data_IF_058072120183
#
_entry.id   IF_058072120183
#
_cell.length_a   1.000
_cell.length_b   1.000
_cell.length_c   1.000
_cell.angle_alpha   90.00
_cell.angle_beta   90.00
_cell.angle_gamma   90.00
#
_symmetry.space_group_name_H-M   'P 1'
#
loop_
_entity.id
_entity.type
_entity.pdbx_description
1 polymer ?
#
# COMPACT_ATOMS: atom_id res chain seq x y z
N UNK A 1 14.85 -72.11 0.72
CA UNK A 1 14.05 -71.55 0.82
C UNK A 1 13.18 -70.33 1.56
N UNK A 2 13.86 -69.96 3.00
CA UNK A 2 13.80 -68.69 3.78
C UNK A 2 13.59 -67.32 2.93
N UNK A 3 14.73 -67.07 1.82
CA UNK A 3 14.59 -66.08 0.81
C UNK A 3 13.75 -66.05 0.14
N UNK A 4 12.11 -66.82 0.05
CA UNK A 4 11.57 -66.82 -1.05
C UNK A 4 10.48 -66.55 -0.40
N UNK A 5 10.69 -67.14 1.31
CA UNK A 5 9.27 -66.41 1.78
C UNK A 5 9.59 -64.77 2.09
N UNK A 6 10.24 -64.19 2.73
CA UNK A 6 10.89 -62.82 2.75
C UNK A 6 10.53 -61.66 1.37
N UNK A 7 10.89 -62.33 0.44
CA UNK A 7 10.72 -62.14 -1.25
C UNK A 7 9.27 -61.85 -0.89
N UNK A 8 8.03 -62.95 -0.99
CA UNK A 8 6.66 -62.89 -0.65
C UNK A 8 6.03 -61.80 -0.06
N UNK A 9 6.84 -61.82 1.10
CA UNK A 9 5.94 -60.78 2.41
C UNK A 9 6.21 -59.57 1.87
N UNK A 10 7.29 -59.24 1.68
CA UNK A 10 8.01 -57.88 1.05
C UNK A 10 6.77 -57.81 -0.28
N UNK A 11 6.17 -58.00 -1.20
CA UNK A 11 5.53 -57.98 -2.30
C UNK A 11 3.92 -58.41 -1.88
N UNK A 12 3.43 -59.10 -0.71
CA UNK A 12 2.36 -58.80 -0.12
C UNK A 12 1.97 -56.92 0.21
N UNK A 13 3.07 -56.80 1.67
CA UNK A 13 3.02 -55.52 2.01
C UNK A 13 3.19 -54.23 1.10
N UNK A 14 4.14 -54.19 0.11
CA UNK A 14 4.08 -53.36 -0.59
C UNK A 14 2.44 -53.32 -1.81
N UNK A 15 2.11 -54.68 -1.81
CA UNK A 15 0.10 -54.35 -2.26
C UNK A 15 -0.55 -53.47 -1.33
N UNK A 16 -0.03 -54.15 -0.06
CA UNK A 16 -1.12 -53.48 0.65
C UNK A 16 -1.01 -52.16 1.27
N UNK A 17 0.65 -51.57 1.23
CA UNK A 17 1.00 -50.13 1.09
C UNK A 17 0.28 -49.23 -0.09
N UNK A 18 -0.07 -49.80 -1.06
CA UNK A 18 -0.21 -49.17 -2.24
C UNK A 18 -2.40 -49.31 -1.91
N UNK A 19 -2.35 -50.17 -2.29
CA UNK A 19 -4.25 -50.12 -1.32
C UNK A 19 -4.60 -49.44 -0.54
N UNK A 20 -3.59 -49.20 0.68
CA UNK A 20 -4.06 -48.13 1.78
C UNK A 20 -3.94 -47.21 1.23
N UNK A 21 -2.90 -46.63 0.39
CA UNK A 21 -2.35 -45.61 -0.16
C UNK A 21 -3.86 -45.06 -1.07
N UNK A 22 -4.19 -46.01 -1.51
CA UNK A 22 -5.44 -45.36 -2.98
C UNK A 22 -6.38 -44.88 -1.84
N UNK A 23 -6.78 -46.16 -0.84
CA UNK A 23 -7.77 -46.23 0.13
C UNK A 23 -7.55 -44.17 0.63
N UNK A 24 -6.48 -44.00 1.07
CA UNK A 24 -6.35 -42.76 1.56
C UNK A 24 -6.59 -41.47 0.87
N UNK A 25 -6.15 -41.63 -0.40
CA UNK A 25 -6.33 -40.84 -1.51
C UNK A 25 -8.14 -40.54 -1.99
N UNK A 26 -9.30 -42.08 -1.61
CA UNK A 26 -10.40 -41.53 -1.47
C UNK A 26 -10.80 -41.32 0.04
N UNK A 27 -10.52 -41.42 0.79
CA UNK A 27 -10.97 -40.71 1.68
C UNK A 27 -10.29 -39.01 2.10
N UNK A 28 -9.55 -39.00 1.29
CA UNK A 28 -9.03 -37.58 1.48
C UNK A 28 -9.72 -36.62 0.18
N UNK A 29 -10.66 -37.21 -0.55
CA UNK A 29 -11.02 -36.86 -1.65
C UNK A 29 -12.93 -36.82 -1.04
N UNK A 30 -13.31 -37.79 0.04
CA UNK A 30 -14.60 -38.00 0.37
C UNK A 30 -14.67 -36.58 1.59
N UNK A 31 -13.47 -36.23 2.31
CA UNK A 31 -13.43 -35.54 3.04
C UNK A 31 -13.41 -33.98 3.01
N UNK A 32 -12.50 -34.04 1.28
CA UNK A 32 -12.65 -32.67 0.64
C UNK A 32 -13.77 -32.26 0.42
N UNK A 33 -14.96 -33.22 -0.37
CA UNK A 33 -16.51 -33.15 -0.54
C UNK A 33 -17.44 -32.91 0.42
N UNK A 34 -17.23 -33.29 1.51
CA UNK A 34 -17.60 -33.15 3.12
C UNK A 34 -17.56 -31.91 3.56
N UNK A 35 -16.41 -31.40 3.74
CA UNK A 35 -15.74 -30.01 4.28
C UNK A 35 -16.33 -29.19 3.19
N UNK A 36 -16.59 -29.34 1.91
CA UNK A 36 -17.06 -28.42 0.60
C UNK A 36 -18.95 -28.44 0.81
N UNK A 37 -19.10 -29.79 1.48
CA UNK A 37 -20.87 -29.67 1.89
C UNK A 37 -20.99 -28.99 3.09
N UNK A 38 -19.91 -29.15 4.06
CA UNK A 38 -20.37 -27.86 5.36
C UNK A 38 -19.81 -26.51 5.23
N UNK A 39 -18.78 -26.45 4.09
CA UNK A 39 -19.20 -25.00 4.08
C UNK A 39 -20.18 -24.11 3.23
N UNK A 40 -21.00 -25.18 2.74
CA UNK A 40 -22.48 -24.68 2.02
C UNK A 40 -23.51 -24.05 3.12
N UNK A 41 -23.21 -24.22 4.41
CA UNK A 41 -24.22 -23.72 5.06
C UNK A 41 -24.27 -21.89 5.36
N UNK A 42 -25.17 -21.39 5.44
CA UNK A 42 -25.66 -19.32 5.76
C UNK A 42 -24.03 -19.44 6.44
N UNK A 43 -24.09 -20.10 7.71
CA UNK A 43 -22.99 -19.17 8.85
C UNK A 43 -21.74 -19.39 7.85
N UNK A 44 -21.18 -20.39 7.30
CA UNK A 44 -19.98 -20.96 7.65
C UNK A 44 -19.43 -19.86 6.12
N UNK A 45 -20.53 -19.82 5.05
CA UNK A 45 -20.14 -19.19 3.98
C UNK A 45 -20.26 -17.37 4.43
N UNK A 46 -21.24 -17.41 5.71
CA UNK A 46 -21.10 -15.43 6.10
C UNK A 46 -19.89 -15.22 6.66
N UNK A 47 -18.93 -16.28 7.51
CA UNK A 47 -17.89 -16.39 8.23
C UNK A 47 -16.90 -15.83 7.17
N UNK A 48 -16.78 -17.35 6.20
CA UNK A 48 -15.95 -16.92 4.96
C UNK A 48 -15.81 -16.01 4.39
N UNK A 49 -16.73 -15.25 4.01
CA UNK A 49 -16.59 -13.95 3.42
C UNK A 49 -16.25 -12.86 3.86
N UNK A 50 -17.02 -12.81 5.29
CA UNK A 50 -16.80 -11.44 5.94
C UNK A 50 -15.06 -11.82 6.47
N UNK A 51 -14.64 -12.69 6.90
CA UNK A 51 -13.20 -12.71 6.58
C UNK A 51 -12.30 -12.75 5.78
N UNK A 52 -12.42 -12.73 4.55
CA UNK A 52 -12.10 -12.54 3.16
C UNK A 52 -12.11 -10.89 3.12
N UNK A 53 -13.51 -10.56 3.27
CA UNK A 53 -13.93 -9.13 3.60
C UNK A 53 -12.85 -8.05 4.45
N UNK A 54 -12.74 -8.30 5.71
CA UNK A 54 -11.30 -7.97 6.28
C UNK A 54 -9.90 -8.17 5.85
N UNK A 55 -9.83 -9.42 5.33
CA UNK A 55 -8.29 -9.25 4.54
C UNK A 55 -8.04 -8.18 3.57
N UNK A 56 -9.12 -8.17 2.62
CA UNK A 56 -9.17 -7.06 1.42
C UNK A 56 -8.88 -5.66 2.21
N UNK A 57 -9.87 -5.64 3.19
CA UNK A 57 -9.67 -3.94 3.96
C UNK A 57 -8.25 -4.08 4.81
N UNK A 58 -7.09 -4.73 5.09
CA UNK A 58 -6.19 -4.39 5.60
C UNK A 58 -5.29 -4.36 4.45
N UNK A 59 -5.71 -5.01 3.26
CA UNK A 59 -4.71 -4.91 1.95
C UNK A 59 -4.94 -3.15 1.60
N UNK A 60 -6.21 -2.84 1.44
CA UNK A 60 -6.36 -1.31 0.89
C UNK A 60 -5.61 -0.55 2.02
N UNK A 61 -5.96 -0.34 3.49
CA UNK A 61 -5.41 0.26 4.30
C UNK A 61 -3.86 0.41 3.98
N UNK A 62 -3.35 -0.75 4.08
CA UNK A 62 -1.90 -0.94 3.84
C UNK A 62 -1.25 -0.30 2.41
N UNK A 63 -1.56 -0.84 1.08
CA UNK A 63 -1.58 -0.13 0.04
C UNK A 63 -1.67 1.66 -0.33
N UNK A 64 -2.82 1.93 0.67
CA UNK A 64 -3.45 3.64 0.71
C UNK A 64 -2.11 4.05 1.35
N UNK A 65 -1.42 3.62 2.55
CA UNK A 65 -0.46 4.05 3.48
C UNK A 65 0.86 4.62 2.78
N UNK A 66 0.92 3.06 2.16
CA UNK A 66 2.75 2.75 0.95
C UNK A 66 2.23 3.82 -0.13
N UNK A 67 0.85 4.49 -0.98
CA UNK A 67 0.64 5.55 -1.92
C UNK A 67 1.19 6.70 -1.65
N UNK A 68 0.40 6.64 0.11
CA UNK A 68 0.52 7.88 0.18
C UNK A 68 2.25 8.19 0.86
N UNK A 69 2.93 7.51 1.56
CA UNK A 69 4.41 7.21 1.86
C UNK A 69 5.33 7.54 0.35
N UNK A 70 5.04 6.80 -0.56
CA UNK A 70 5.81 7.20 -2.36
C UNK A 70 5.28 8.71 -2.81
N UNK A 71 4.03 9.14 -2.73
CA UNK A 71 3.99 10.49 -2.84
C UNK A 71 4.51 11.29 -2.19
N UNK A 72 4.61 10.97 -1.31
CA UNK A 72 4.93 12.03 -0.08
C UNK A 72 7.18 11.96 -1.02
N UNK A 73 7.11 10.71 -0.64
CA UNK A 73 9.22 11.23 -1.16
C UNK A 73 9.03 11.43 -2.66
N UNK A 74 8.03 11.35 -3.16
CA UNK A 74 8.45 11.85 -5.22
C UNK A 74 8.28 13.74 -4.61
N UNK A 75 7.17 14.18 -4.07
CA UNK A 75 7.00 15.37 -4.00
C UNK A 75 8.35 16.22 -3.47
N UNK A 76 9.01 15.33 -2.05
CA UNK A 76 10.71 15.79 -1.91
C UNK A 76 11.24 15.74 -2.82
N UNK A 77 11.22 14.56 -3.08
CA UNK A 77 12.28 14.44 -4.55
C UNK A 77 12.40 15.63 -5.56
N UNK A 78 11.20 15.94 -5.91
CA UNK A 78 11.14 16.85 -6.92
C UNK A 78 11.67 18.00 -6.27
N UNK A 79 11.53 18.42 -5.02
CA UNK A 79 12.03 19.46 -4.68
C UNK A 79 13.83 19.54 -4.10
N UNK A 80 14.13 17.90 -3.49
CA UNK A 80 15.51 18.34 -3.57
C UNK A 80 16.23 17.96 -4.73
N UNK A 81 16.14 17.48 -5.84
CA UNK A 81 17.03 17.13 -7.20
C UNK A 81 17.31 18.49 -7.90
N UNK A 82 16.32 19.54 -8.07
CA UNK A 82 16.70 20.42 -8.52
C UNK A 82 17.46 21.82 -7.25
N UNK A 83 17.11 21.70 -6.37
CA UNK A 83 18.01 22.51 -5.15
C UNK A 83 19.42 21.72 -5.70
N UNK A 84 19.97 20.58 -5.40
CA UNK A 84 21.05 19.88 -5.83
C UNK A 84 21.93 20.46 -7.24
N UNK A 85 21.15 20.62 -7.77
CA UNK A 85 21.55 21.34 -9.26
C UNK A 85 21.79 22.37 -8.90
N UNK A 86 21.18 23.60 -8.71
CA UNK A 86 21.29 24.83 -7.64
C UNK A 86 22.51 25.13 -7.38
N UNK A 87 22.77 24.23 -6.38
CA UNK A 87 23.57 24.07 -5.04
C UNK A 87 24.91 23.96 -5.94
N UNK A 88 25.19 22.68 -6.93
CA UNK A 88 26.51 22.50 -7.64
C UNK A 88 26.78 23.48 -8.48
N UNK A 89 25.79 24.28 -9.35
CA UNK A 89 25.97 25.44 -9.85
C UNK A 89 26.61 26.65 -9.64
N UNK A 90 26.26 27.03 -8.22
CA UNK A 90 26.21 28.02 -7.21
C UNK A 90 28.19 27.59 -6.72
N UNK A 91 28.44 26.27 -6.32
CA UNK A 91 29.49 26.03 -5.99
C UNK A 91 30.80 25.96 -7.07
N UNK A 92 30.22 25.80 -8.81
CA UNK A 92 30.67 25.92 -9.77
C UNK A 92 31.14 27.49 -10.31
N UNK A 93 30.34 28.29 -10.02
CA UNK A 93 30.59 29.37 -10.16
C UNK A 93 31.41 30.53 -9.47
N UNK A 94 30.73 30.16 -8.18
CA UNK A 94 31.99 30.33 -7.10
C UNK A 94 33.68 30.26 -7.49
N UNK A 95 33.88 28.56 -7.96
CA UNK A 95 35.08 28.44 -7.79
C UNK A 95 35.90 29.19 -9.04
N UNK A 96 34.66 29.32 -10.30
CA UNK A 96 35.12 30.06 -11.49
C UNK A 96 35.76 31.12 -11.52
N UNK A 97 34.43 32.19 -10.95
CA UNK A 97 34.90 33.52 -10.33
C UNK A 97 36.11 33.66 -9.49
N UNK A 98 35.97 32.86 -8.80
CA UNK A 98 37.26 32.93 -7.42
C UNK A 98 38.59 32.41 -8.31
N UNK A 99 38.68 31.85 -9.15
CA UNK A 99 39.81 31.68 -10.09
C UNK A 99 39.96 33.18 -11.22
N UNK A 100 39.21 33.38 -12.03
CA UNK A 100 39.05 34.76 -12.16
C UNK A 100 39.92 35.96 -11.20
N UNK A 101 39.32 36.41 -10.60
CA UNK A 101 39.68 37.34 -9.39
C UNK A 101 41.19 37.13 -9.07
N UNK A 102 41.49 35.72 -8.49
CA UNK A 102 42.91 35.07 -8.60
C UNK A 102 43.86 35.83 -9.67
N UNK A 103 43.42 35.22 -10.70
CA UNK A 103 44.54 35.87 -11.78
C UNK A 103 44.54 37.53 -12.10
N UNK A 104 43.33 38.05 -11.90
CA UNK A 104 43.03 39.66 -12.20
C UNK A 104 44.43 40.10 -11.05
N UNK A 105 44.00 40.06 -9.78
CA UNK A 105 45.03 39.78 -8.58
C UNK A 105 46.42 40.00 -8.97
N UNK A 106 46.54 39.04 -9.63
CA UNK A 106 48.37 38.22 -10.24
C UNK A 106 48.52 39.63 -10.73
N UNK A 107 47.30 39.69 -12.02
CA UNK A 107 48.34 40.63 -13.08
C UNK A 107 48.47 41.90 -12.44
N UNK A 108 47.53 42.33 -11.90
CA UNK A 108 47.35 43.65 -11.15
C UNK A 108 49.02 44.13 -9.98
N UNK A 109 49.49 42.67 -9.40
CA UNK A 109 50.89 42.58 -8.76
C UNK A 109 51.84 42.80 -9.79
N UNK A 110 51.53 42.09 -11.02
CA UNK A 110 53.08 42.34 -12.17
C UNK A 110 52.92 43.81 -12.99
N UNK A 111 51.66 44.28 -13.43
CA UNK A 111 51.60 45.57 -13.88
C UNK A 111 52.56 46.55 -13.16
N UNK A 112 53.80 47.27 -13.91
CA UNK A 112 54.30 48.47 -13.92
C UNK A 112 53.80 49.77 -13.25
N UNK A 113 54.13 50.64 -12.11
CA UNK A 113 53.39 51.60 -11.60
C UNK A 113 52.54 52.50 -12.17
N UNK A 114 53.12 52.87 -13.72
CA UNK A 114 53.15 53.89 -14.31
C UNK A 114 52.06 53.49 -16.19
N UNK A 115 51.29 52.32 -15.46
CA UNK A 115 50.10 51.56 -16.58
C UNK A 115 49.19 51.96 -15.21
N UNK A 116 48.31 53.36 -15.22
CA UNK A 116 48.02 54.00 -14.04
C UNK A 116 46.24 53.04 -14.63
N UNK A 117 45.96 53.51 -15.73
CA UNK A 117 44.71 53.07 -16.28
C UNK A 117 44.34 51.81 -16.18
N UNK A 118 45.21 50.62 -16.62
CA UNK A 118 44.50 49.07 -16.33
C UNK A 118 44.82 48.69 -15.02
N UNK A 119 45.60 49.55 -14.29
CA UNK A 119 45.52 49.38 -12.46
C UNK A 119 44.33 49.13 -12.72
N UNK A 120 43.25 51.13 -12.79
CA UNK A 120 42.34 51.48 -12.12
C UNK A 120 41.06 50.23 -13.00
N UNK A 121 40.97 50.17 -14.07
CA UNK A 121 40.19 48.88 -14.50
C UNK A 121 40.50 47.54 -13.73
N UNK A 122 41.60 47.07 -13.64
CA UNK A 122 41.79 45.82 -12.88
C UNK A 122 41.23 45.96 -11.82
N UNK A 123 41.44 47.05 -10.80
CA UNK A 123 40.80 47.09 -9.23
C UNK A 123 39.10 47.18 -9.22
N UNK A 124 38.45 47.60 -10.78
CA UNK A 124 37.04 48.02 -10.63
C UNK A 124 36.38 46.73 -10.49
N UNK A 125 36.96 45.71 -11.68
CA UNK A 125 36.87 44.50 -12.31
C UNK A 125 36.68 43.18 -10.62
N UNK A 126 37.93 43.31 -9.96
CA UNK A 126 38.49 43.23 -8.75
C UNK A 126 37.34 43.23 -7.99
N UNK A 127 37.29 44.64 -7.64
CA UNK A 127 36.09 44.89 -6.50
C UNK A 127 34.68 44.23 -7.45
N UNK A 128 34.33 44.04 -8.45
CA UNK A 128 32.59 43.72 -8.88
C UNK A 128 33.03 42.01 -8.49
N UNK A 129 33.91 41.44 -9.15
CA UNK A 129 33.80 39.78 -9.01
C UNK A 129 34.07 39.61 -7.63
N UNK A 130 34.55 41.02 -6.32
CA UNK A 130 34.21 40.13 -4.68
C UNK A 130 33.09 40.28 -4.25
N UNK A 131 32.49 41.26 -5.01
CA UNK A 131 30.82 42.03 -4.88
C UNK A 131 29.90 40.03 -5.61
N UNK A 132 30.14 39.75 -6.50
CA UNK A 132 29.22 39.09 -6.95
C UNK A 132 29.88 37.32 -5.96
N UNK A 133 31.15 37.43 -5.69
CA UNK A 133 31.28 36.07 -5.01
C UNK A 133 30.41 36.28 -3.49
N UNK A 134 31.00 37.29 -3.07
CA UNK A 134 29.73 37.36 -1.63
C UNK A 134 28.35 37.51 -1.91
N UNK A 135 28.16 37.64 -2.96
CA UNK A 135 26.51 36.89 -3.18
C UNK A 135 26.02 35.86 -3.27
N UNK A 136 27.24 35.10 -4.12
CA UNK A 136 26.79 33.97 -4.58
C UNK A 136 26.90 32.65 -3.47
N UNK A 137 28.13 33.18 -2.30
CA UNK A 137 28.51 32.84 -0.81
C UNK A 137 27.27 33.03 -0.26
N UNK A 138 26.51 34.27 -0.17
CA UNK A 138 25.42 34.17 0.43
C UNK A 138 23.93 33.56 -0.10
N UNK A 139 24.05 33.54 -1.28
CA UNK A 139 23.01 32.52 -1.49
C UNK A 139 22.79 30.67 -1.79
N UNK A 140 24.51 31.03 -1.35
CA UNK A 140 24.71 29.50 -1.24
C UNK A 140 24.17 28.69 0.46
N UNK A 141 24.77 29.55 1.50
CA UNK A 141 24.27 29.56 3.11
C UNK A 141 22.96 29.52 3.07
N UNK A 142 22.20 30.38 2.25
CA UNK A 142 20.73 30.34 2.11
C UNK A 142 20.20 29.22 1.91
N UNK A 143 20.66 28.67 1.24
CA UNK A 143 20.32 26.96 0.19
C UNK A 143 20.32 26.15 1.41
N UNK A 144 21.81 25.89 2.29
CA UNK A 144 21.88 25.39 2.97
C UNK A 144 21.40 25.14 4.49
N UNK A 145 21.08 26.68 4.61
CA UNK A 145 19.76 26.93 5.60
C UNK A 145 18.67 26.10 5.24
N UNK A 146 18.01 26.56 4.41
CA UNK A 146 16.83 26.37 3.70
C UNK A 146 16.84 24.41 3.84
N UNK A 147 17.37 23.71 4.28
CA UNK A 147 18.10 22.61 4.24
C UNK A 147 18.26 21.99 5.66
N UNK A 148 18.53 22.50 6.39
CA UNK A 148 19.26 22.53 8.03
C UNK A 148 20.32 21.85 8.04
N UNK A 149 21.12 22.04 6.58
CA UNK A 149 22.47 21.76 6.73
C UNK A 149 23.47 23.16 7.46
N UNK A 150 24.75 22.10 7.48
CA UNK A 150 26.03 22.56 8.60
C UNK A 150 26.21 23.84 7.14
N UNK A 151 26.86 25.11 7.53
CA UNK A 151 28.19 25.88 6.60
C UNK A 151 28.65 24.74 6.15
N UNK A 152 29.27 24.17 6.48
CA UNK A 152 30.63 23.42 5.49
C UNK A 152 29.74 22.26 4.86
N UNK A 153 28.97 22.01 4.94
CA UNK A 153 28.26 20.65 4.04
C UNK A 153 28.55 21.11 2.52
N UNK A 154 28.63 19.86 2.00
CA UNK A 154 29.00 19.59 0.41
C UNK A 154 27.53 19.41 0.27
N UNK A 155 28.08 19.29 -1.07
CA UNK A 155 27.22 18.94 -2.35
C UNK A 155 27.08 16.98 -1.71
N UNK A 156 27.89 16.51 -1.15
CA UNK A 156 27.63 14.58 -0.73
C UNK A 156 26.77 14.62 0.46
N UNK A 157 26.14 15.66 1.03
CA UNK A 157 25.53 16.10 2.24
C UNK A 157 23.63 15.69 1.30
N UNK A 158 23.57 16.41 0.29
CA UNK A 158 22.04 16.29 -0.67
C UNK A 158 22.20 14.85 -1.34
N UNK A 159 23.58 14.71 -2.01
CA UNK A 159 23.02 13.12 -2.86
C UNK A 159 22.85 12.14 -1.79
N UNK A 160 23.38 12.14 -0.52
CA UNK A 160 23.47 10.70 0.15
C UNK A 160 21.60 10.81 0.53
N UNK A 161 20.89 12.43 1.36
CA UNK A 161 19.33 12.02 1.20
C UNK A 161 18.77 11.46 0.23
N UNK A 162 18.93 12.58 -0.65
CA UNK A 162 18.17 12.23 -2.00
C UNK A 162 18.64 10.24 -2.53
N UNK A 163 19.85 10.11 -2.40
CA UNK A 163 20.05 8.46 -2.45
C UNK A 163 19.22 7.80 -0.97
N UNK A 164 18.76 7.69 -0.07
CA UNK A 164 18.06 7.51 0.64
C UNK A 164 16.73 7.91 0.87
N UNK A 165 16.36 8.80 -0.17
CA UNK A 165 14.77 8.80 -0.46
C UNK A 165 14.41 8.26 -1.32
N UNK A 166 15.38 8.00 -2.69
CA UNK A 166 15.26 6.65 -3.99
C UNK A 166 15.36 5.03 -3.36
N UNK A 167 16.09 5.21 -2.61
CA UNK A 167 16.24 3.52 -1.85
C UNK A 167 14.42 3.21 -1.17
N UNK A 168 14.49 4.02 -0.71
CA UNK A 168 13.15 3.69 -0.19
C UNK A 168 11.38 4.37 -0.71
N UNK A 169 11.93 4.88 -1.62
CA UNK A 169 10.73 4.55 -2.94
C UNK A 169 10.67 3.38 -3.33
N UNK A 170 12.04 2.75 -4.33
CA UNK A 170 11.93 1.37 -4.62
C UNK A 170 11.67 0.59 -3.33
N UNK A 171 11.70 1.02 -2.03
CA UNK A 171 11.37 -0.65 -0.97
C UNK A 171 10.05 -0.22 -0.86
N UNK A 172 9.40 0.74 -1.00
CA UNK A 172 7.86 1.37 -0.91
C UNK A 172 7.15 0.69 -2.44
N UNK A 173 7.55 0.60 -3.19
CA UNK A 173 6.94 -0.14 -4.65
C UNK A 173 7.50 -1.30 -4.86
N UNK A 174 8.71 -2.07 -4.48
CA UNK A 174 8.38 -3.64 -3.95
C UNK A 174 7.07 -3.63 -3.20
N UNK A 175 7.12 -3.33 -1.97
CA UNK A 175 5.86 -3.62 -0.96
C UNK A 175 4.52 -3.51 -1.81
N UNK A 176 4.38 -2.36 -2.63
CA UNK A 176 3.24 -1.96 -2.96
C UNK A 176 2.78 -3.44 -4.11
N UNK A 177 3.72 -3.90 -4.92
CA UNK A 177 3.80 -4.82 -5.97
C UNK A 177 3.39 -6.20 -5.08
N UNK A 178 4.20 -6.46 -4.03
CA UNK A 178 4.22 -7.78 -3.09
C UNK A 178 2.13 -7.59 -2.70
N UNK A 179 1.40 -6.60 -1.88
CA UNK A 179 0.62 -6.13 -1.69
C UNK A 179 -0.98 -6.57 -2.44
N UNK A 180 -0.69 -5.91 -3.43
CA UNK A 180 -1.42 -5.94 -4.54
C UNK A 180 -1.34 -7.30 -5.42
N UNK A 181 -0.22 -7.75 -5.19
CA UNK A 181 -0.58 -9.52 -5.59
C UNK A 181 -1.06 -10.44 -4.96
N UNK A 182 -1.13 -10.08 -3.21
CA UNK A 182 -1.81 -10.88 -2.57
C UNK A 182 -2.64 -10.57 -2.22
N UNK A 183 -3.72 -9.44 -2.54
CA UNK A 183 -4.77 -8.70 -2.93
C UNK A 183 -5.72 -9.30 -3.61
N UNK A 184 -5.17 -9.54 -4.87
CA UNK A 184 -5.56 -10.40 -5.96
C UNK A 184 -6.02 -11.73 -5.83
N UNK A 185 -5.36 -12.20 -4.88
CA UNK A 185 -5.16 -13.61 -4.41
C UNK A 185 -6.81 -13.62 -3.49
N UNK A 186 -6.35 -12.97 -3.08
CA UNK A 186 -7.98 -12.86 -1.92
C UNK A 186 -9.04 -12.40 -2.15
N UNK A 187 -9.03 -11.27 -3.38
CA UNK A 187 -10.04 -11.19 -4.67
C UNK A 187 -10.55 -11.89 -4.92
N UNK A 188 -10.06 -12.99 -5.40
CA UNK A 188 -10.07 -14.55 -6.06
C UNK A 188 -10.25 -15.42 -5.22
N UNK A 189 -10.17 -15.45 -4.18
CA UNK A 189 -10.52 -16.69 -3.35
C UNK A 189 -12.46 -15.95 -2.69
N UNK A 190 -12.45 -14.62 -2.77
CA UNK A 190 -13.63 -13.93 -2.20
C UNK A 190 -14.58 -14.59 -3.79
N UNK A 191 -14.23 -14.25 -4.76
CA UNK A 191 -15.22 -14.72 -5.68
C UNK A 191 -15.72 -16.04 -5.99
N UNK A 192 -14.83 -17.00 -5.60
CA UNK A 192 -14.68 -18.30 -5.64
C UNK A 192 -15.98 -18.71 -4.46
N UNK A 193 -15.74 -17.60 -3.26
CA UNK A 193 -16.74 -18.50 -1.97
C UNK A 193 -17.74 -17.68 -2.46
N UNK A 194 -18.26 -16.74 -3.26
CA UNK A 194 -19.44 -15.95 -3.65
C UNK A 194 -20.02 -16.82 -4.63
N UNK A 195 -19.66 -17.59 -5.62
CA UNK A 195 -20.03 -17.96 -6.32
C UNK A 195 -20.85 -19.20 -5.62
N UNK A 196 -20.45 -20.07 -4.29
CA UNK A 196 -20.68 -20.48 -3.86
C UNK A 196 -21.73 -20.40 -3.12
N UNK A 197 -22.42 -19.46 -2.83
CA UNK A 197 -23.24 -18.74 -2.28
C UNK A 197 -24.14 -18.06 -3.29
N UNK A 198 -24.21 -18.46 -3.90
CA UNK A 198 -25.52 -18.30 -5.51
C UNK A 198 -26.59 -18.58 -4.88
N UNK A 199 -26.06 -20.20 -4.73
CA UNK A 199 -27.76 -21.02 -4.16
C UNK A 199 -28.11 -20.80 -2.93
N UNK A 200 -27.75 -19.70 -2.25
CA UNK A 200 -28.21 -20.19 -1.00
C UNK A 200 -29.93 -18.60 -0.82
N UNK A 201 -30.15 -18.24 0.30
CA UNK A 201 -30.97 -17.18 0.23
C UNK A 201 -30.34 -15.74 0.34
N UNK A 202 -30.28 -15.25 -0.46
CA UNK A 202 -29.49 -13.69 -0.64
C UNK A 202 -29.71 -12.86 1.23
N UNK A 203 -31.14 -12.66 1.35
CA UNK A 203 -31.43 -12.18 2.88
C UNK A 203 -30.78 -12.93 4.01
N UNK A 204 -31.17 -14.38 4.23
CA UNK A 204 -30.12 -15.09 5.26
C UNK A 204 -28.50 -14.81 5.20
N UNK A 205 -28.09 -14.98 4.02
CA UNK A 205 -26.90 -14.74 4.28
C UNK A 205 -26.11 -13.35 4.40
N UNK A 206 -26.92 -12.12 3.86
CA UNK A 206 -27.11 -11.03 3.92
C UNK A 206 -26.85 -10.57 6.00
N UNK A 207 -28.33 -11.32 6.24
CA UNK A 207 -28.28 -10.74 7.95
C UNK A 207 -27.73 -11.87 8.93
N UNK A 208 -26.60 -13.00 8.10
CA UNK A 208 -25.55 -13.62 8.70
C UNK A 208 -24.58 -12.97 8.79
N UNK A 209 -24.08 -12.29 7.42
CA UNK A 209 -23.40 -12.13 7.04
C UNK A 209 -22.87 -10.21 8.30
N UNK A 210 -24.34 -9.65 8.34
CA UNK A 210 -24.41 -8.71 9.14
C UNK A 210 -24.22 -8.55 10.58
N UNK A 211 -24.61 -9.79 11.02
CA UNK A 211 -24.46 -10.10 12.46
C UNK A 211 -22.75 -10.26 12.66
N UNK A 212 -22.07 -10.89 11.71
CA UNK A 212 -20.20 -11.27 12.01
C UNK A 212 -19.77 -10.08 11.87
N UNK A 213 -20.11 -9.17 10.97
CA UNK A 213 -19.00 -8.33 10.33
C UNK A 213 -18.79 -7.10 11.21
N UNK A 214 -19.04 -6.73 12.36
CA UNK A 214 -18.55 -5.58 13.07
C UNK A 214 -17.33 -6.27 14.07
N UNK A 215 -17.58 -7.85 14.61
CA UNK A 215 -16.23 -8.49 14.95
C UNK A 215 -15.50 -8.28 14.57
N UNK A 216 -15.45 -8.74 13.35
CA UNK A 216 -14.85 -9.04 11.84
C UNK A 216 -13.80 -7.44 11.87
N UNK A 217 -14.56 -6.58 11.77
CA UNK A 217 -13.87 -5.17 11.23
C UNK A 217 -13.20 -4.83 12.82
N UNK A 218 -13.39 -5.25 13.93
CA UNK A 218 -12.43 -4.95 14.97
C UNK A 218 -11.23 -5.45 15.19
N UNK A 219 -11.42 -6.93 14.43
CA UNK A 219 -10.52 -7.40 14.72
C UNK A 219 -9.51 -7.33 13.85
N UNK A 220 -9.64 -7.03 12.59
CA UNK A 220 -9.35 -6.35 11.71
C UNK A 220 -8.48 -4.76 11.88
N UNK A 221 -8.70 -4.03 12.56
CA UNK A 221 -8.93 -2.54 12.57
C UNK A 221 -7.76 -2.98 13.99
N UNK A 222 -7.73 -3.90 14.75
CA UNK A 222 -6.83 -4.42 15.79
C UNK A 222 -5.06 -5.02 15.18
N UNK A 223 -5.88 -6.08 14.08
CA UNK A 223 -4.04 -6.21 13.72
C UNK A 223 -3.71 -5.29 12.27
N UNK A 224 -4.62 -4.23 11.83
CA UNK A 224 -3.53 -3.19 11.52
C UNK A 224 -3.11 -2.09 12.94
N UNK A 225 -3.76 -1.76 13.71
CA UNK A 225 -3.01 -0.83 14.74
C UNK A 225 -1.57 -1.73 15.60
N UNK A 226 -1.71 -3.39 15.39
CA UNK A 226 -0.16 -3.94 16.20
C UNK A 226 0.66 -4.34 15.08
N UNK A 227 0.09 -4.08 13.99
CA UNK A 227 1.18 -3.85 12.56
C UNK A 227 1.68 -3.10 12.55
N UNK A 228 1.37 -1.91 12.59
CA UNK A 228 1.73 -0.36 12.42
C UNK A 228 2.84 0.51 13.57
N UNK A 229 2.10 -0.46 14.87
CA UNK A 229 2.42 0.24 16.03
C UNK A 229 2.28 1.49 16.27
N UNK A 230 1.52 2.28 15.67
CA UNK A 230 0.09 3.58 15.33
C UNK A 230 -1.13 3.05 15.28
N UNK A 231 -2.06 4.57 15.96
CA UNK A 231 -3.17 4.83 15.97
C UNK A 231 -3.51 4.95 14.32
N UNK A 232 -4.96 4.25 14.37
CA UNK A 232 -4.79 4.17 12.21
C UNK A 232 -5.73 5.74 12.18
N UNK A 233 -5.51 6.03 11.31
CA UNK A 233 -6.07 7.21 10.74
C UNK A 233 -7.65 7.14 10.20
N UNK A 234 -8.47 7.82 10.61
CA UNK A 234 -9.58 7.40 10.45
C UNK A 234 -9.94 7.96 9.15
N UNK A 235 -9.30 8.78 8.39
CA UNK A 235 -9.78 8.98 7.12
C UNK A 235 -9.40 8.03 6.18
N UNK A 236 -7.93 7.51 6.41
CA UNK A 236 -7.84 6.52 5.77
C UNK A 236 -8.09 5.25 5.93
N UNK A 237 -8.97 5.04 7.05
CA UNK A 237 -9.58 3.85 7.34
C UNK A 237 -10.93 3.33 6.80
N UNK A 238 -11.61 4.95 6.89
CA UNK A 238 -12.36 5.24 5.77
C UNK A 238 -12.91 4.88 4.45
N UNK A 239 -11.85 5.68 3.97
CA UNK A 239 -11.56 5.19 2.36
C UNK A 239 -11.44 3.82 2.42
N UNK A 240 -10.45 3.33 3.25
CA UNK A 240 -10.33 1.55 3.06
C UNK A 240 -11.20 0.77 2.75
N UNK A 241 -12.30 1.13 3.90
CA UNK A 241 -13.44 0.75 3.82
C UNK A 241 -14.71 0.78 2.23
N UNK A 242 -14.79 2.29 1.82
CA UNK A 242 -15.28 2.48 0.93
C UNK A 242 -14.36 1.83 -0.12
N UNK A 243 -13.24 1.61 -0.45
CA UNK A 243 -12.40 0.79 -1.59
C UNK A 243 -12.61 -0.50 -1.36
N UNK A 244 -12.72 -1.15 -0.42
CA UNK A 244 -13.28 -2.29 -0.14
C UNK A 244 -14.68 -2.73 -0.45
N UNK A 245 -15.32 -1.47 -0.13
CA UNK A 245 -16.78 -2.48 -0.79
C UNK A 245 -17.03 -2.15 -2.03
N UNK A 246 -16.29 -1.26 -2.64
CA UNK A 246 -16.21 -1.10 -4.09
C UNK A 246 -15.82 -2.46 -4.97
N UNK A 247 -14.51 -2.87 -4.56
CA UNK A 247 -13.55 -4.16 -4.93
C UNK A 247 -14.72 -5.30 -5.08
N UNK A 248 -15.21 -5.51 -3.86
CA UNK A 248 -15.78 -6.78 -3.55
C UNK A 248 -17.51 -6.46 -4.12
N UNK A 249 -17.82 -5.41 -4.78
CA UNK A 249 -19.52 -5.15 -5.27
C UNK A 249 -20.40 -5.12 -4.08
N UNK A 250 -19.86 -5.29 -2.58
CA UNK A 250 -21.13 -5.08 -1.58
C UNK A 250 -21.94 -4.21 -1.34
N UNK A 251 -21.85 -3.36 -2.11
CA UNK A 251 -23.03 -1.81 -2.21
C UNK A 251 -24.21 -2.28 -3.30
N UNK A 252 -23.65 -3.26 -4.05
CA UNK A 252 -24.87 -3.79 -4.57
C UNK A 252 -26.19 -4.75 -4.18
N UNK A 253 -24.83 -5.50 -3.63
CA UNK A 253 -25.86 -6.79 -2.80
C UNK A 253 -26.29 -6.10 -1.69
N UNK A 254 -25.84 -5.32 -1.01
CA UNK A 254 -26.63 -4.94 0.30
C UNK A 254 -27.91 -4.40 -0.04
N UNK A 255 -27.65 -3.45 -1.55
CA UNK A 255 -28.99 -2.92 -2.02
C UNK A 255 -30.46 -3.45 -2.28
N UNK A 256 -29.38 -4.43 -3.00
CA UNK A 256 -30.99 -6.01 -3.35
C UNK A 256 -31.65 -6.72 -2.16
N UNK A 257 -30.33 -7.13 -1.32
CA UNK A 257 -31.02 -7.79 -0.13
C UNK A 257 -31.85 -6.99 0.78
N UNK A 258 -31.31 -5.55 1.04
CA UNK A 258 -32.18 -4.71 1.67
C UNK A 258 -33.37 -4.39 1.18
N UNK A 259 -33.90 -4.38 -0.67
CA UNK A 259 -35.28 -4.58 -1.60
C UNK A 259 -35.61 -5.20 -1.62
N UNK A 260 -34.89 -6.56 -1.26
CA UNK A 260 -35.88 -7.83 -0.71
C UNK A 260 -36.96 -7.47 0.45
N UNK A 261 -36.06 -7.62 1.33
CA UNK A 261 -36.59 -7.34 3.31
C UNK A 261 -37.81 -6.57 3.20
N UNK A 262 -37.54 -5.34 2.55
CA UNK A 262 -39.08 -4.08 2.09
C UNK A 262 -40.14 -5.32 1.16
N UNK A 263 -39.81 -5.61 0.34
CA UNK A 263 -40.92 -6.37 -0.12
C UNK A 263 -41.34 -7.65 0.81
N UNK A 264 -40.57 -8.42 1.34
CA UNK A 264 -41.43 -9.25 1.87
C UNK A 264 -42.11 -8.68 3.36
N UNK A 265 -41.63 -7.84 3.62
CA UNK A 265 -42.03 -6.88 4.80
C UNK A 265 -43.45 -6.59 4.47
N UNK A 266 -43.28 -5.71 3.01
CA UNK A 266 -44.84 -5.52 2.45
C UNK A 266 -46.01 -6.06 2.49
N UNK A 267 -45.35 -7.35 1.57
CA UNK A 267 -46.37 -8.80 1.53
C UNK A 267 -46.75 -9.60 2.99
N UNK A 268 -45.87 -9.41 3.54
CA UNK A 268 -46.40 -9.82 4.93
C UNK A 268 -47.58 -8.95 5.67
N UNK A 269 -47.26 -7.51 5.73
CA UNK A 269 -47.92 -6.82 5.91
C UNK A 269 -49.32 -6.56 5.37
N UNK A 270 -49.44 -6.89 3.62
CA UNK A 270 -50.83 -6.66 3.37
C UNK A 270 -51.26 -8.36 3.53
N UNK A 271 -50.90 -9.20 3.75
CA UNK A 271 -51.53 -10.81 4.49
C UNK A 271 -52.05 -10.98 5.32
N UNK A 272 -51.18 -10.00 6.54
CA UNK A 272 -51.87 -9.92 7.83
C UNK A 272 -53.20 -9.09 7.85
N UNK A 273 -53.35 -7.77 7.07
CA UNK A 273 -54.53 -6.96 6.93
C UNK A 273 -55.23 -7.93 5.81
N UNK A 274 -55.13 -8.53 5.20
CA UNK A 274 -56.36 -9.54 4.70
C UNK A 274 -56.50 -10.86 5.59
N UNK A 275 -55.92 -11.02 6.42
CA UNK A 275 -56.28 -12.14 7.25
C UNK A 275 -57.23 -11.45 8.32
N UNK A 276 -57.03 -9.99 9.13
CA UNK A 276 -57.76 -9.38 9.70
C UNK A 276 -59.11 -9.06 9.07
N UNK A 277 -59.51 -8.74 8.00
CA UNK A 277 -60.69 -8.63 7.07
C UNK A 277 -62.12 -9.58 6.68
N UNK A 278 -60.64 -11.29 6.99
CA UNK A 278 -61.61 -12.14 7.20
C UNK A 278 -62.48 -12.63 8.38
N UNK A 279 -61.40 -12.37 8.95
CA UNK A 279 -61.66 -12.87 10.69
C UNK A 279 -62.86 -11.49 11.82
N UNK A 280 -63.13 -10.74 10.80
CA UNK A 280 -63.73 -9.36 11.46
C UNK A 280 -65.41 -9.97 11.28
N UNK A 281 -66.13 -10.48 11.59
CA UNK A 281 -67.67 -10.83 11.28
C UNK A 281 -68.70 -9.70 11.14
N UNK A 282 -68.55 -8.88 11.63
CA UNK A 282 -69.30 -7.65 11.43
C UNK A 282 -68.89 -6.51 10.03
N UNK A 283 -68.94 -6.91 8.81
CA UNK A 283 -69.22 -6.15 8.08
C UNK A 283 -69.87 -6.43 6.82
#
# INVERSE_FOLDING_TARGET
>A
LERKGIISDRCEINRQIKADNALLRELKAEIKKLAALVARTVPAIAEGLEKLRSRVLIFCYQLSHIRGGKTHIQKSLAVWKPELERYTGLVQQIKEKGKERKSLVAEKKELPIYHVKRQKALAVRIAELTEELEELRSEKALLLQKFEYAEDAGAEAFRKDIAIMESGLKRLEAQEQKYAAELDKVLAEYAELKAQAVELDPVELYEARRAIRPTQEKESEKQLEDAMHEKLSLIMLLSAKQETSHLLGADAEERQARQLIMHRNQEQYRNSLSKRKRNDPER
#
